data_IF_751331203449
#
_entry.id   IF_751331203449
#
_cell.length_a   1.000
_cell.length_b   1.000
_cell.length_c   1.000
_cell.angle_alpha   90.00
_cell.angle_beta   90.00
_cell.angle_gamma   90.00
#
_symmetry.space_group_name_H-M   'P 1'
#
loop_
_entity.id
_entity.type
_entity.pdbx_description
1 polymer ?
#
# COMPACT_ATOMS: atom_id res chain seq x y z
N UNK A 1 -23.75 7.48 -9.24
CA UNK A 1 -23.12 6.52 -9.63
C UNK A 1 -23.47 5.20 -9.39
N UNK A 2 -22.74 4.54 -10.20
CA UNK A 2 -23.08 3.40 -10.86
C UNK A 2 -22.18 1.93 -10.05
N UNK A 3 -22.52 0.69 -10.19
CA UNK A 3 -21.92 -0.32 -10.50
C UNK A 3 -20.60 -0.03 -11.39
N UNK A 4 -19.18 -0.42 -11.08
CA UNK A 4 -18.02 -0.47 -11.90
C UNK A 4 -17.51 0.75 -11.88
N UNK A 5 -18.21 1.79 -11.48
CA UNK A 5 -17.79 3.34 -11.58
C UNK A 5 -16.40 3.33 -10.35
N UNK A 6 -15.47 3.68 -10.79
CA UNK A 6 -14.12 4.54 -9.61
C UNK A 6 -14.75 5.15 -8.74
N UNK A 7 -14.29 4.97 -7.92
CA UNK A 7 -14.46 5.76 -6.35
C UNK A 7 -13.05 5.48 -5.73
N UNK A 8 -13.24 6.10 -4.75
CA UNK A 8 -11.77 6.49 -3.61
C UNK A 8 -12.58 6.47 -1.86
N UNK A 9 -12.22 6.07 -1.43
CA UNK A 9 -12.18 5.54 0.36
C UNK A 9 -11.44 5.99 0.98
N UNK A 10 -11.46 6.02 2.62
CA UNK A 10 -10.21 6.08 3.31
C UNK A 10 -10.51 4.32 4.21
N UNK A 11 -9.85 3.61 4.25
CA UNK A 11 -9.70 2.59 4.33
C UNK A 11 -8.64 2.51 6.09
N UNK A 12 -9.07 1.63 6.78
CA UNK A 12 -7.96 1.28 8.00
C UNK A 12 -7.50 -0.18 7.68
N UNK A 13 -5.85 0.06 7.89
CA UNK A 13 -5.19 -0.92 8.25
C UNK A 13 -4.27 -1.15 8.96
N UNK A 14 -4.61 -1.95 10.09
CA UNK A 14 -3.42 -2.05 11.22
C UNK A 14 -3.08 -0.79 12.08
N UNK A 15 -4.28 0.08 12.28
CA UNK A 15 -4.80 1.34 13.09
C UNK A 15 -4.57 2.48 12.08
N UNK A 16 -3.32 2.32 11.00
CA UNK A 16 -3.67 3.65 9.99
C UNK A 16 -4.86 3.88 9.28
N UNK A 17 -5.06 5.25 8.85
CA UNK A 17 -5.77 5.34 7.65
C UNK A 17 -4.78 5.16 6.17
N UNK A 18 -5.08 4.62 5.16
CA UNK A 18 -5.05 4.91 3.82
C UNK A 18 -5.95 5.26 2.52
N UNK A 19 -5.63 5.87 1.68
CA UNK A 19 -6.68 5.82 0.73
C UNK A 19 -6.66 4.45 -0.32
N UNK A 20 -8.04 4.01 -0.87
CA UNK A 20 -8.39 3.19 -1.42
C UNK A 20 -8.88 3.84 -2.88
N UNK A 21 -8.45 3.18 -3.96
CA UNK A 21 -9.06 3.45 -4.94
C UNK A 21 -9.50 2.43 -5.29
N UNK A 22 -11.05 1.55 -5.63
CA UNK A 22 -11.78 0.95 -6.12
C UNK A 22 -13.07 1.21 -6.93
N UNK A 23 -12.99 -0.07 -7.43
CA UNK A 23 -14.36 -0.31 -8.12
C UNK A 23 -15.84 -0.65 -7.42
N UNK A 24 -17.09 -0.17 -7.81
CA UNK A 24 -18.00 -0.61 -7.38
C UNK A 24 -18.54 -1.51 -7.81
N UNK A 25 -18.73 -2.51 -6.44
CA UNK A 25 -19.40 -3.58 -6.45
C UNK A 25 -21.37 -3.92 -6.19
N UNK A 26 -21.37 -3.09 -5.49
CA UNK A 26 -22.97 -2.98 -5.28
C UNK A 26 -23.08 -1.83 -4.25
N UNK A 27 -24.23 -1.04 -4.50
CA UNK A 27 -25.10 0.15 -4.08
C UNK A 27 -26.34 -0.32 -3.27
N UNK A 28 -26.22 -0.04 -2.21
CA UNK A 28 -27.79 0.23 -1.32
C UNK A 28 -28.21 1.09 -0.68
N UNK A 29 -29.20 1.66 -0.80
CA UNK A 29 -30.28 2.49 -0.02
C UNK A 29 -31.59 2.06 0.77
N UNK A 30 -30.81 2.13 2.21
CA UNK A 30 -31.53 1.30 3.40
C UNK A 30 -31.24 -0.49 2.94
N UNK A 31 -32.49 -1.32 3.02
CA UNK A 31 -32.72 -2.52 2.61
C UNK A 31 -32.41 -2.80 1.14
N UNK A 32 -32.79 -2.12 0.71
CA UNK A 32 -32.63 -2.20 -1.18
C UNK A 32 -31.19 -2.28 -1.95
N UNK A 33 -31.06 -2.81 -2.66
CA UNK A 33 -30.19 -3.07 -3.57
C UNK A 33 -30.22 -2.14 -5.17
N UNK A 34 -29.39 -1.52 -5.63
CA UNK A 34 -29.74 -0.66 -6.88
C UNK A 34 -28.24 -0.47 -7.35
N UNK A 35 -29.18 -0.67 -8.74
CA UNK A 35 -27.61 -0.52 -9.54
C UNK A 35 -27.31 0.96 -10.13
N UNK A 36 -27.74 2.30 -9.58
CA UNK A 36 -27.66 3.77 -9.64
C UNK A 36 -28.12 4.37 -8.98
N UNK A 37 -27.16 5.17 -8.04
CA UNK A 37 -27.70 6.24 -6.70
C UNK A 37 -27.26 7.23 -7.44
N UNK A 38 -27.77 8.69 -7.26
CA UNK A 38 -27.36 9.86 -7.21
C UNK A 38 -26.70 10.20 -6.34
N UNK A 39 -25.68 11.02 -6.51
CA UNK A 39 -24.81 11.85 -5.53
C UNK A 39 -25.56 12.48 -3.91
N UNK A 40 -26.38 12.95 -4.44
CA UNK A 40 -27.53 13.42 -3.40
C UNK A 40 -28.00 12.74 -2.40
N UNK A 41 -28.45 11.09 -2.67
CA UNK A 41 -28.43 10.20 -1.89
C UNK A 41 -27.01 9.26 -1.53
N UNK A 42 -25.98 9.56 -2.24
CA UNK A 42 -24.57 8.82 -1.59
C UNK A 42 -24.07 9.33 -0.07
N UNK A 43 -24.61 10.63 0.05
CA UNK A 43 -24.22 11.52 1.53
C UNK A 43 -25.36 10.63 2.33
N UNK A 44 -26.38 10.52 2.27
CA UNK A 44 -27.33 9.93 3.37
C UNK A 44 -26.93 9.04 3.75
N UNK A 45 -27.38 8.71 5.36
CA UNK A 45 -26.80 7.81 6.45
C UNK A 45 -27.36 6.62 5.80
N UNK A 46 -28.47 6.09 5.15
CA UNK A 46 -28.75 4.98 4.73
C UNK A 46 -28.47 4.46 3.23
N UNK A 47 -27.56 5.50 2.69
CA UNK A 47 -27.01 4.24 1.59
C UNK A 47 -25.79 3.87 2.24
N UNK A 48 -24.98 3.15 1.19
CA UNK A 48 -23.65 1.92 1.67
C UNK A 48 -23.55 2.03 0.17
N UNK A 49 -22.28 2.02 0.04
CA UNK A 49 -21.56 1.13 -0.56
C UNK A 49 -20.28 0.01 -0.73
N UNK A 50 -20.42 -1.56 -1.29
CA UNK A 50 -19.30 -1.92 -1.73
C UNK A 50 -18.62 -2.25 -2.72
N UNK A 51 -17.25 -2.07 -2.47
CA UNK A 51 -16.44 -2.15 -3.65
C UNK A 51 -15.28 -3.01 -3.49
N UNK A 52 -14.73 -3.08 -4.45
CA UNK A 52 -13.23 -4.03 -4.61
C UNK A 52 -11.77 -2.86 -5.03
N UNK A 53 -10.98 -3.09 -3.89
CA UNK A 53 -9.61 -2.32 -4.39
C UNK A 53 -9.06 -2.57 -5.37
N UNK A 54 -8.41 -1.33 -6.46
CA UNK A 54 -8.13 -1.18 -7.34
C UNK A 54 -6.26 -1.31 -6.96
N UNK A 55 -5.63 -2.50 -7.60
CA UNK A 55 -4.03 -2.47 -7.76
C UNK A 55 -3.59 -1.18 -8.14
N UNK A 56 -3.48 -0.32 -7.77
CA UNK A 56 -2.25 0.94 -8.54
C UNK A 56 -1.00 0.49 -8.47
N UNK A 57 -0.21 0.75 -9.70
CA UNK A 57 1.52 1.21 -9.91
C UNK A 57 1.58 2.09 -10.54
N UNK A 58 3.14 2.51 -10.69
CA UNK A 58 3.46 3.49 -11.00
C UNK A 58 3.38 3.58 -12.71
N UNK A 59 2.47 4.83 -13.53
CA UNK A 59 2.79 4.95 -14.49
C UNK A 59 3.91 4.71 -15.34
N UNK A 60 4.34 4.16 -15.99
CA UNK A 60 5.64 3.99 -16.88
C UNK A 60 5.46 4.96 -18.27
N UNK A 61 6.59 6.14 -18.74
CA UNK A 61 6.37 6.92 -19.58
C UNK A 61 5.94 6.52 -20.94
N UNK A 62 6.12 4.96 -21.52
CA UNK A 62 5.29 4.28 -22.39
C UNK A 62 3.66 4.55 -22.40
N UNK A 63 2.91 4.80 -21.45
CA UNK A 63 1.67 4.66 -21.42
C UNK A 63 1.34 6.19 -20.85
N UNK A 64 2.53 7.08 -20.45
CA UNK A 64 1.81 8.44 -20.72
C UNK A 64 3.32 9.61 -20.67
N UNK A 65 2.99 9.64 -22.27
CA UNK A 65 3.95 10.59 -22.56
C UNK A 65 3.95 11.85 -22.12
N UNK A 66 2.84 12.27 -21.77
CA UNK A 66 2.91 13.57 -20.70
C UNK A 66 3.42 13.30 -19.28
N UNK A 67 3.38 12.70 -18.80
CA UNK A 67 3.82 12.20 -17.81
C UNK A 67 3.08 12.87 -16.09
N UNK A 68 1.35 13.56 -16.61
CA UNK A 68 1.24 13.85 -16.24
C UNK A 68 0.47 13.05 -15.37
N UNK A 69 0.31 11.59 -15.41
CA UNK A 69 -0.11 10.91 -14.88
C UNK A 69 0.51 9.88 -13.51
N UNK A 70 1.13 9.83 -12.49
CA UNK A 70 2.23 9.13 -11.79
C UNK A 70 1.53 7.38 -11.78
N UNK A 71 0.16 7.31 -11.61
CA UNK A 71 -0.46 5.96 -11.19
C UNK A 71 -1.45 5.48 -11.89
N UNK A 72 -1.16 4.24 -12.51
CA UNK A 72 -2.28 3.58 -13.17
C UNK A 72 -2.76 2.26 -12.61
N UNK A 73 -4.16 2.31 -12.82
CA UNK A 73 -4.45 0.92 -12.88
C UNK A 73 -4.13 -0.56 -13.28
N UNK A 74 -3.33 -1.56 -12.56
CA UNK A 74 -2.49 -2.80 -12.99
C UNK A 74 -3.45 -3.72 -13.66
N UNK A 75 -5.04 -3.51 -13.78
CA UNK A 75 -6.07 -4.22 -14.41
C UNK A 75 -6.26 -5.81 -12.96
N UNK A 76 -5.32 -5.35 -11.89
CA UNK A 76 -5.62 -6.20 -10.49
C UNK A 76 -6.75 -5.63 -9.75
N UNK A 77 -7.27 -6.70 -9.13
CA UNK A 77 -8.10 -6.46 -7.59
C UNK A 77 -7.70 -6.82 -6.79
N UNK A 78 -7.95 -5.99 -5.52
CA UNK A 78 -7.55 -6.68 -3.90
C UNK A 78 -8.67 -6.80 -3.36
N UNK A 79 -8.27 -6.94 -2.23
CA UNK A 79 -9.58 -7.20 -1.30
C UNK A 79 -10.91 -6.12 -1.29
N UNK A 80 -11.78 -6.39 -0.42
CA UNK A 80 -12.80 -6.28 -0.94
C UNK A 80 -13.52 -5.33 0.35
N UNK A 81 -14.14 -4.08 0.29
CA UNK A 81 -14.32 -3.44 1.02
C UNK A 81 -15.90 -3.43 1.41
N UNK A 82 -16.84 -4.10 2.49
CA UNK A 82 -18.32 -4.03 2.39
C UNK A 82 -18.85 -3.04 2.85
N UNK A 83 -20.18 -2.85 2.80
CA UNK A 83 -21.46 -2.02 3.31
C UNK A 83 -20.48 -0.48 3.80
N UNK A 84 -19.53 0.13 3.41
CA UNK A 84 -19.50 0.91 3.91
C UNK A 84 -20.51 2.45 3.33
N UNK A 85 -19.94 3.17 4.35
CA UNK A 85 -21.24 4.34 4.23
C UNK A 85 -20.93 5.01 3.38
N UNK A 86 -22.05 5.20 2.24
CA UNK A 86 -21.85 6.26 1.02
C UNK A 86 -21.23 7.37 0.89
N UNK A 87 -21.02 8.68 2.48
CA UNK A 87 -20.80 9.79 2.60
C UNK A 87 -19.10 9.72 3.21
N UNK A 88 -18.60 8.50 2.96
CA UNK A 88 -17.34 8.46 3.12
C UNK A 88 -16.65 7.73 2.04
N UNK A 89 -17.39 8.22 0.85
CA UNK A 89 -17.07 7.86 -0.61
C UNK A 89 -16.46 8.61 -1.75
N UNK A 90 -15.93 8.98 -2.33
CA UNK A 90 -15.32 9.89 -3.23
C UNK A 90 -15.78 9.20 -4.64
N UNK A 91 -16.54 9.52 -5.46
CA UNK A 91 -16.57 9.35 -7.20
C UNK A 91 -15.24 10.07 -7.70
N UNK A 92 -15.06 9.03 -8.25
CA UNK A 92 -13.85 8.87 -9.47
C UNK A 92 -14.16 9.42 -10.57
N UNK A 93 -13.46 10.20 -11.60
CA UNK A 93 -13.74 10.54 -12.88
C UNK A 93 -12.18 10.34 -13.41
N UNK A 94 -11.50 9.48 -13.70
CA UNK A 94 -10.15 9.00 -14.23
C UNK A 94 -10.52 8.97 -15.53
N UNK A 95 -8.74 9.73 -15.88
CA UNK A 95 -8.83 9.74 -16.96
C UNK A 95 -8.08 8.11 -18.15
N UNK A 96 -9.00 7.78 -18.85
CA UNK A 96 -8.79 6.43 -19.63
C UNK A 96 -8.08 6.46 -20.42
N UNK A 97 -7.05 5.12 -20.44
CA UNK A 97 -5.93 5.59 -21.17
C UNK A 97 -6.27 4.04 -22.35
N UNK A 98 -6.30 4.42 -23.81
CA UNK A 98 -6.45 2.96 -24.52
C UNK A 98 -5.42 2.25 -25.15
N UNK A 99 -4.04 2.90 -24.92
CA UNK A 99 -3.07 2.90 -26.04
C UNK A 99 -2.57 1.15 -25.95
N UNK A 100 -3.27 0.46 -25.25
CA UNK A 100 -3.56 -1.11 -25.18
C UNK A 100 -4.83 -1.93 -25.68
N UNK A 101 -4.92 -2.17 -26.79
CA UNK A 101 -6.58 -2.64 -27.43
C UNK A 101 -6.73 -3.39 -26.55
N UNK A 102 -8.22 -3.28 -26.15
CA UNK A 102 -9.11 -4.10 -25.50
C UNK A 102 -8.32 -4.17 -24.06
N UNK A 103 -7.37 -3.42 -23.46
CA UNK A 103 -7.14 -3.06 -22.52
C UNK A 103 -7.05 -1.23 -21.60
N UNK A 104 -8.44 -1.26 -21.70
CA UNK A 104 -8.71 0.40 -21.01
C UNK A 104 -7.60 0.21 -19.48
N UNK A 105 -7.48 1.38 -19.29
CA UNK A 105 -6.53 1.43 -18.11
C UNK A 105 -6.86 2.65 -17.70
N UNK A 106 -7.53 2.81 -15.79
CA UNK A 106 -7.14 4.00 -15.58
C UNK A 106 -6.11 4.63 -15.11
N UNK A 107 -5.85 5.80 -15.23
CA UNK A 107 -4.91 6.87 -14.61
C UNK A 107 -5.16 7.73 -13.87
N UNK A 108 -4.74 8.39 -12.85
CA UNK A 108 -4.50 8.85 -11.51
C UNK A 108 -3.41 10.11 -11.13
N UNK A 109 -3.42 10.56 -11.26
CA UNK A 109 -2.57 12.01 -10.35
C UNK A 109 -2.23 11.87 -9.26
N UNK A 110 -0.65 11.76 -8.41
CA UNK A 110 -0.83 12.02 -6.96
C UNK A 110 -1.69 13.07 -6.00
N UNK A 111 -1.80 14.44 -6.73
CA UNK A 111 -2.01 15.79 -6.60
C UNK A 111 -3.78 15.30 -6.40
N UNK A 112 -3.81 15.05 -7.35
CA UNK A 112 -5.75 14.92 -7.32
C UNK A 112 -6.00 13.60 -5.97
N UNK A 113 -5.53 12.07 -5.88
CA UNK A 113 -5.46 11.33 -5.36
C UNK A 113 -5.30 11.95 -3.66
N UNK A 114 -4.66 12.79 -3.40
CA UNK A 114 -4.18 13.67 -2.01
C UNK A 114 -4.75 14.46 -1.76
N UNK A 115 -5.37 15.29 -2.94
CA UNK A 115 -6.64 16.75 -2.58
C UNK A 115 -8.04 15.84 -1.91
N UNK A 116 -8.48 14.57 -2.42
CA UNK A 116 -9.24 13.48 -2.14
C UNK A 116 -9.28 12.80 -0.96
N UNK A 117 -8.13 12.57 -0.36
CA UNK A 117 -7.87 12.04 0.66
C UNK A 117 -7.99 12.89 1.60
N UNK A 118 -7.45 14.20 1.50
CA UNK A 118 -7.82 15.21 2.53
C UNK A 118 -9.16 15.57 2.93
N UNK A 119 -9.99 15.73 1.84
CA UNK A 119 -11.59 15.91 1.80
C UNK A 119 -12.00 15.06 2.53
N UNK A 120 -11.51 13.75 2.00
CA UNK A 120 -12.13 12.72 3.24
C UNK A 120 -12.11 12.54 4.70
N UNK A 121 -10.74 12.62 4.69
CA UNK A 121 -10.72 12.59 5.85
C UNK A 121 -11.19 13.92 6.89
N UNK A 122 -11.53 14.70 6.29
CA UNK A 122 -11.91 16.01 7.02
C UNK A 122 -13.83 15.70 7.45
N UNK A 123 -14.20 14.74 6.64
CA UNK A 123 -15.54 14.12 6.69
C UNK A 123 -15.42 13.06 7.50
N UNK A 124 -14.61 12.40 8.40
CA UNK A 124 -14.48 11.21 9.27
C UNK A 124 -15.07 11.98 10.77
N UNK A 125 -16.58 11.39 11.32
CA UNK A 125 -16.86 11.46 12.33
C UNK A 125 -15.84 10.60 13.62
N UNK A 126 -15.67 10.89 14.30
CA UNK A 126 -15.61 9.79 15.73
C UNK A 126 -16.37 8.29 15.58
N UNK A 127 -17.63 8.15 15.09
CA UNK A 127 -18.73 7.41 14.97
C UNK A 127 -17.61 6.37 13.85
N UNK A 128 -17.34 6.54 12.78
CA UNK A 128 -17.20 6.16 11.67
C UNK A 128 -15.53 5.13 12.23
N UNK A 129 -14.90 6.00 13.03
CA UNK A 129 -13.65 5.03 13.27
C UNK A 129 -14.09 4.25 14.34
N UNK A 130 -15.04 3.90 14.90
CA UNK A 130 -15.81 2.85 15.75
C UNK A 130 -16.60 1.99 14.76
N UNK A 131 -17.07 2.02 13.95
CA UNK A 131 -18.37 1.16 13.26
C UNK A 131 -17.22 0.26 12.13
N UNK A 132 -16.03 0.72 12.20
CA UNK A 132 -15.12 0.12 11.03
C UNK A 132 -14.94 -1.43 11.52
N UNK A 133 -15.55 -2.38 11.86
CA UNK A 133 -15.84 -3.84 12.85
C UNK A 133 -15.29 -4.95 11.55
N UNK A 134 -16.22 -4.28 10.49
CA UNK A 134 -16.10 -5.04 9.33
C UNK A 134 -15.06 -4.83 7.98
N UNK A 135 -13.94 -3.69 8.31
CA UNK A 135 -12.86 -3.43 7.49
C UNK A 135 -11.72 -4.50 8.28
N UNK A 136 -11.43 -5.48 8.68
CA UNK A 136 -10.90 -6.81 9.08
C UNK A 136 -10.13 -6.99 8.37
N UNK A 137 -10.62 -7.85 6.91
CA UNK A 137 -10.05 -8.40 5.63
C UNK A 137 -8.67 -7.44 4.92
N UNK A 138 -8.14 -6.08 5.26
CA UNK A 138 -7.08 -5.52 5.02
C UNK A 138 -5.89 -6.18 5.67
N UNK A 139 -5.48 -6.83 6.10
CA UNK A 139 -4.87 -7.58 6.94
C UNK A 139 -3.13 -7.52 6.03
N UNK A 140 -3.55 -7.71 4.82
CA UNK A 140 -2.21 -8.41 3.66
C UNK A 140 -2.05 -7.48 2.25
N UNK A 141 -3.09 -6.10 2.49
CA UNK A 141 -2.51 -5.55 0.72
C UNK A 141 -2.42 -4.25 1.59
N UNK A 142 -1.34 -4.56 0.60
CA UNK A 142 0.31 -2.90 0.95
C UNK A 142 -0.89 -2.19 0.17
N UNK A 143 -1.39 -1.55 1.14
CA UNK A 143 -1.87 -0.19 0.72
C UNK A 143 -0.69 1.14 0.39
N UNK A 144 -0.44 1.04 -1.27
CA UNK A 144 1.02 2.14 -1.47
C UNK A 144 0.35 3.62 -1.10
N UNK A 145 -0.36 4.60 -1.24
CA UNK A 145 -0.93 5.47 -0.86
C UNK A 145 -0.75 6.57 0.21
N UNK A 146 0.66 6.25 0.84
CA UNK A 146 0.18 7.37 1.52
C UNK A 146 0.56 6.97 3.50
N UNK A 147 2.15 6.93 3.38
CA UNK A 147 2.14 7.26 4.94
C UNK A 147 3.87 8.21 4.75
N UNK A 148 3.06 9.17 5.29
CA UNK A 148 4.18 10.64 5.29
C UNK A 148 3.81 11.28 7.18
N UNK A 149 3.79 10.76 8.34
CA UNK A 149 4.02 11.30 9.26
C UNK A 149 4.99 10.75 10.14
N UNK A 150 6.15 10.83 10.73
CA UNK A 150 7.40 11.08 11.49
C UNK A 150 6.78 11.64 13.08
N UNK A 151 5.74 11.45 13.89
CA UNK A 151 5.76 12.12 14.90
C UNK A 151 4.62 11.53 15.68
N UNK A 152 4.54 10.38 16.66
CA UNK A 152 4.32 10.18 17.96
C UNK A 152 4.80 8.88 18.31
N UNK A 153 5.76 8.73 19.95
CA UNK A 153 6.44 8.14 20.22
C UNK A 153 5.71 7.68 21.64
N UNK A 154 4.24 7.20 20.66
CA UNK A 154 3.14 6.05 21.77
C UNK A 154 3.68 4.31 21.46
N UNK A 155 3.80 3.72 22.34
CA UNK A 155 3.94 2.36 22.23
C UNK A 155 3.32 1.63 21.66
N UNK A 156 3.13 0.93 20.06
CA UNK A 156 2.47 0.62 19.98
C UNK A 156 2.05 -0.76 20.46
N UNK A 157 0.73 -0.65 20.70
CA UNK A 157 -0.21 -1.96 21.06
C UNK A 157 -0.66 -3.12 20.44
N UNK A 158 0.30 -2.89 19.02
CA UNK A 158 -0.29 -3.86 17.97
C UNK A 158 0.18 -5.35 18.38
N UNK A 159 -0.16 -6.25 18.53
CA UNK A 159 -0.64 -7.66 18.95
C UNK A 159 0.47 -8.34 17.78
N UNK A 160 0.64 -7.67 16.74
CA UNK A 160 2.09 -8.35 15.93
C UNK A 160 2.68 -7.75 15.30
N UNK A 161 3.17 -6.77 15.67
CA UNK A 161 4.55 -5.66 15.81
C UNK A 161 5.84 -6.98 15.47
N UNK A 162 6.17 -6.69 13.81
CA UNK A 162 7.03 -7.10 13.56
C UNK A 162 8.03 -6.36 13.85
N UNK A 163 9.21 -6.80 14.89
CA UNK A 163 10.18 -6.36 14.95
C UNK A 163 12.01 -7.21 14.07
N UNK A 164 11.22 -5.97 13.05
CA UNK A 164 12.69 -6.20 12.03
C UNK A 164 14.19 -5.72 12.93
N UNK A 165 14.56 -6.44 13.17
CA UNK A 165 16.42 -6.18 13.59
C UNK A 165 17.20 -6.52 12.75
N UNK A 166 17.56 -5.12 12.69
CA UNK A 166 18.29 -4.99 11.34
C UNK A 166 19.83 -5.34 11.86
N UNK A 167 20.21 -5.37 13.06
CA UNK A 167 21.57 -5.32 13.43
C UNK A 167 22.19 -6.76 12.52
N UNK A 168 21.45 -7.98 12.67
CA UNK A 168 21.66 -8.97 11.63
C UNK A 168 22.71 -8.59 10.92
N UNK A 169 21.45 -8.10 9.74
CA UNK A 169 21.71 -7.46 8.45
C UNK A 169 22.39 -6.51 8.21
N UNK A 170 23.20 -5.32 9.68
CA UNK A 170 23.86 -4.39 9.50
C UNK A 170 25.62 -5.19 9.50
N UNK A 171 25.64 -6.75 9.58
CA UNK A 171 27.03 -6.99 9.83
C UNK A 171 26.93 -7.81 8.77
N UNK A 172 28.65 -7.51 7.77
CA UNK A 172 28.61 -8.38 6.87
C UNK A 172 29.27 -9.81 7.69
N UNK A 173 28.16 -10.69 7.19
CA UNK A 173 28.24 -12.45 7.65
C UNK A 173 28.64 -12.68 6.27
N UNK A 174 29.22 -14.32 6.40
CA UNK A 174 29.24 -14.94 5.36
C UNK A 174 27.96 -16.05 4.48
N UNK A 175 27.14 -16.05 4.99
CA UNK A 175 25.78 -16.22 4.92
C UNK A 175 24.57 -15.05 4.64
N UNK A 176 25.36 -14.13 4.95
CA UNK A 176 24.39 -12.57 4.29
C UNK A 176 25.36 -11.62 4.50
N UNK A 177 26.40 -10.99 2.85
CA UNK A 177 26.72 -10.62 2.81
C UNK A 177 26.33 -8.85 2.62
N UNK A 178 25.38 -9.07 2.91
CA UNK A 178 24.31 -7.31 2.55
C UNK A 178 24.79 -6.76 4.16
N UNK A 179 25.33 -5.66 3.66
CA UNK A 179 25.12 -4.80 4.90
C UNK A 179 24.06 -3.39 4.76
N UNK A 180 23.71 -3.33 3.65
CA UNK A 180 22.57 -2.77 3.17
C UNK A 180 21.08 -2.33 4.48
N UNK A 181 21.10 -1.38 5.13
CA UNK A 181 20.45 -1.55 6.08
C UNK A 181 19.78 0.30 6.18
N UNK A 182 18.22 0.40 6.36
CA UNK A 182 17.88 1.70 6.82
C UNK A 182 18.68 2.42 7.62
N UNK A 183 19.72 3.76 7.24
CA UNK A 183 19.82 4.66 8.67
C UNK A 183 19.16 6.01 8.34
N UNK A 184 19.71 6.70 9.95
CA UNK A 184 18.88 7.78 9.71
C UNK A 184 20.45 8.79 9.69
N UNK A 185 20.41 10.05 8.61
CA UNK A 185 21.31 11.10 8.40
C UNK A 185 21.25 11.59 9.86
N UNK A 186 22.36 11.50 9.97
CA UNK A 186 22.55 12.34 11.49
C UNK A 186 22.26 13.98 11.25
N UNK A 187 22.84 14.93 9.97
CA UNK A 187 22.13 16.25 9.42
C UNK A 187 20.82 16.30 9.46
N UNK A 188 19.95 15.01 9.33
CA UNK A 188 19.02 15.35 8.78
C UNK A 188 17.87 15.20 10.02
N UNK A 189 18.54 14.37 10.79
CA UNK A 189 18.07 13.95 11.86
C UNK A 189 16.85 13.02 12.20
N UNK A 190 16.42 12.52 12.77
CA UNK A 190 15.42 11.46 13.20
C UNK A 190 13.56 11.39 12.37
N UNK A 191 13.89 12.53 12.73
CA UNK A 191 12.41 13.18 11.68
C UNK A 191 12.12 12.89 10.47
N UNK A 192 12.92 12.89 9.73
CA UNK A 192 13.17 12.71 8.39
C UNK A 192 13.16 10.94 8.01
N UNK A 193 12.47 10.44 7.03
CA UNK A 193 12.78 9.28 6.42
C UNK A 193 14.10 8.59 6.61
N UNK A 194 14.44 7.49 6.73
CA UNK A 194 15.66 6.86 6.86
C UNK A 194 15.84 6.46 5.49
N UNK A 195 17.58 6.77 4.86
CA UNK A 195 18.28 6.08 4.10
C UNK A 195 18.53 5.23 3.90
N UNK A 196 18.75 4.59 3.31
CA UNK A 196 19.25 2.90 2.54
C UNK A 196 21.27 3.46 2.73
N UNK A 197 22.04 2.40 3.67
CA UNK A 197 23.50 2.98 3.62
C UNK A 197 23.92 3.06 2.30
N UNK A 198 23.45 1.96 1.25
CA UNK A 198 24.29 1.92 -0.32
C UNK A 198 23.96 3.70 -0.57
N UNK A 199 22.53 4.25 -0.34
CA UNK A 199 22.41 5.63 -0.89
C UNK A 199 22.48 6.60 0.08
N UNK A 200 23.66 6.36 0.95
CA UNK A 200 23.83 8.13 1.56
C UNK A 200 24.62 8.62 1.35
N UNK A 201 25.77 8.15 0.21
CA UNK A 201 26.71 9.07 -0.38
C UNK A 201 25.65 10.26 -1.87
N UNK A 202 25.21 9.34 -2.40
CA UNK A 202 24.09 10.37 -3.06
C UNK A 202 23.33 10.92 -2.41
N UNK A 203 22.40 10.75 -1.13
CA UNK A 203 22.54 11.54 -0.30
C UNK A 203 22.92 12.93 0.17
N UNK A 204 23.90 13.08 0.72
CA UNK A 204 24.74 13.71 1.33
C UNK A 204 25.41 14.77 -0.14
N UNK A 205 25.49 14.32 -1.04
CA UNK A 205 25.55 14.88 -2.41
C UNK A 205 24.35 15.78 -2.39
N UNK A 206 22.90 15.53 -2.35
CA UNK A 206 21.99 16.30 -2.78
C UNK A 206 21.59 17.35 -1.90
N UNK A 207 21.50 16.76 -0.21
CA UNK A 207 20.82 17.02 0.82
C UNK A 207 21.65 17.97 1.44
N UNK A 208 22.93 17.80 1.05
CA UNK A 208 23.61 18.69 2.44
C UNK A 208 25.22 19.21 1.69
N UNK A 209 25.40 19.17 0.28
CA UNK A 209 26.27 19.54 -0.17
C UNK A 209 27.77 19.17 -0.04
N UNK A 210 27.79 18.34 0.55
CA UNK A 210 29.29 17.54 1.11
C UNK A 210 30.16 17.74 -0.20
N UNK A 211 30.89 18.36 -0.47
CA UNK A 211 32.15 18.52 -1.16
C UNK A 211 33.14 16.93 -1.69
N UNK A 212 33.47 17.18 0.19
CA UNK A 212 34.62 15.76 0.16
C UNK A 212 34.20 14.29 1.05
N UNK A 213 33.99 13.41 -0.13
CA UNK A 213 33.27 11.64 0.54
C UNK A 213 34.10 11.76 2.12
N UNK A 214 35.33 12.40 2.26
CA UNK A 214 36.04 11.65 3.97
C UNK A 214 35.56 12.63 4.79
N UNK A 215 34.82 13.61 4.37
CA UNK A 215 33.80 14.29 5.73
C UNK A 215 32.78 13.34 6.18
N UNK A 216 32.68 12.27 5.82
CA UNK A 216 31.09 11.46 5.47
C UNK A 216 31.19 10.87 7.42
N UNK A 217 29.90 11.22 8.00
CA UNK A 217 30.13 11.14 9.26
C UNK A 217 29.77 9.21 9.09
N UNK A 218 29.87 8.39 8.47
CA UNK A 218 30.19 6.97 8.70
C UNK A 218 31.13 6.61 7.17
N UNK A 219 31.55 5.29 7.05
CA UNK A 219 32.19 4.41 5.83
C UNK A 219 30.82 4.14 5.13
N UNK A 220 30.75 4.95 3.56
CA UNK A 220 30.03 4.36 3.09
C UNK A 220 30.40 3.75 1.64
N UNK A 221 31.69 3.32 2.24
CA UNK A 221 32.45 1.97 1.14
C UNK A 221 31.98 0.72 1.26
N UNK A 222 31.14 0.56 0.19
CA UNK A 222 31.14 -1.22 0.27
C UNK A 222 32.40 -1.68 -0.26
N UNK A 223 32.62 -2.57 0.61
CA UNK A 223 33.77 -3.73 1.43
C UNK A 223 33.76 -4.26 -0.11
N UNK A 224 35.30 -4.62 -0.16
CA UNK A 224 35.11 -5.62 -1.70
C UNK A 224 34.50 -6.93 -1.55
N UNK A 225 34.67 -7.57 -0.42
CA UNK A 225 34.19 -9.08 0.46
C UNK A 225 32.57 -9.27 0.28
N UNK A 226 31.66 -7.98 0.70
CA UNK A 226 30.81 -7.66 0.86
C UNK A 226 30.19 -7.76 -0.97
N UNK A 227 30.64 -6.91 -2.01
CA UNK A 227 30.62 -6.69 -3.18
C UNK A 227 30.25 -8.19 -3.95
N UNK A 228 31.78 -9.03 -3.75
CA UNK A 228 32.17 -10.50 -3.97
C UNK A 228 30.74 -11.32 -3.30
N UNK A 229 30.96 -11.62 -2.10
CA UNK A 229 29.61 -11.90 -1.73
C UNK A 229 28.24 -11.63 -2.38
N UNK A 230 27.90 -10.95 -2.97
CA UNK A 230 26.53 -10.26 -3.32
C UNK A 230 26.27 -10.45 -4.99
N UNK A 231 27.72 -11.00 -5.50
CA UNK A 231 28.17 -11.26 -7.08
C UNK A 231 27.93 -12.94 -6.66
N UNK A 232 28.25 -13.47 -5.87
CA UNK A 232 27.84 -14.93 -5.67
C UNK A 232 26.58 -15.09 -5.37
N UNK A 233 25.51 -14.27 -4.76
CA UNK A 233 24.19 -14.46 -4.72
C UNK A 233 23.85 -14.42 -5.97
N UNK A 234 23.62 -13.22 -6.00
CA UNK A 234 23.41 -12.70 -7.94
C UNK A 234 23.43 -13.65 -8.83
N UNK A 235 24.96 -14.24 -8.67
CA UNK A 235 24.71 -15.70 -10.09
C UNK A 235 24.17 -17.04 -9.60
N UNK A 236 24.14 -16.70 -8.19
CA UNK A 236 23.34 -18.27 -8.40
C UNK A 236 22.32 -18.38 -7.79
N UNK A 237 21.34 -16.96 -8.13
CA UNK A 237 19.56 -16.72 -7.84
C UNK A 237 19.00 -17.48 -8.54
N UNK A 238 19.32 -18.23 -9.77
CA UNK A 238 18.65 -18.89 -10.92
C UNK A 238 19.07 -20.31 -10.65
N UNK A 239 19.85 -20.82 -9.93
CA UNK A 239 20.23 -21.93 -9.77
C UNK A 239 19.60 -22.87 -8.41
N UNK A 240 19.01 -22.08 -7.85
CA UNK A 240 17.87 -22.16 -6.57
C UNK A 240 16.42 -21.51 -6.58
N UNK A 241 15.65 -22.43 -7.46
CA UNK A 241 14.64 -22.39 -7.64
C UNK A 241 14.19 -23.43 -6.68
N UNK A 242 13.66 -22.90 -5.43
CA UNK A 242 13.35 -23.59 -3.90
C UNK A 242 12.68 -24.59 -4.82
N UNK A 243 12.11 -26.06 -5.09
CA UNK A 243 10.97 -26.32 -4.97
C UNK A 243 10.36 -25.66 -3.85
N UNK A 244 8.84 -25.28 -4.75
CA UNK A 244 7.76 -24.70 -4.33
C UNK A 244 7.52 -25.86 -2.55
N UNK A 245 7.58 -24.85 -1.51
CA UNK A 245 7.69 -26.07 -0.38
C UNK A 245 6.56 -26.55 -0.27
N UNK A 246 5.76 -27.94 -0.81
CA UNK A 246 4.36 -27.75 -0.60
C UNK A 246 4.19 -27.87 1.11
N UNK A 247 3.59 -26.71 0.90
CA UNK A 247 3.17 -26.49 2.50
C UNK A 247 2.49 -27.93 3.19
N UNK A 248 3.32 -28.28 4.24
CA UNK A 248 2.55 -29.56 5.11
C UNK A 248 1.17 -29.02 5.10
N UNK A 249 0.17 -29.57 4.61
CA UNK A 249 -0.99 -29.00 5.25
C UNK A 249 -1.01 -29.03 6.83
N UNK A 250 -1.04 -27.76 7.25
CA UNK A 250 -1.20 -27.24 8.49
C UNK A 250 -2.83 -27.65 9.01
N UNK A 251 -2.85 -28.53 9.63
CA UNK A 251 -4.64 -29.15 9.55
C UNK A 251 -5.25 -27.93 9.65
N UNK A 252 -6.23 -28.24 8.76
CA UNK A 252 -7.21 -26.92 8.37
C UNK A 252 -7.91 -26.32 9.47
N UNK A 253 -7.71 -24.81 9.84
CA UNK A 253 -8.62 -24.65 10.45
C UNK A 253 -9.65 -25.27 10.25
N UNK A 254 -10.40 -25.77 11.89
CA UNK A 254 -11.69 -26.32 11.90
C UNK A 254 -12.77 -25.12 11.94
N UNK A 255 -13.07 -24.96 10.29
CA UNK A 255 -14.14 -24.32 10.33
C UNK A 255 -15.48 -24.88 11.04
N UNK A 256 -16.34 -24.29 12.05
CA UNK A 256 -17.10 -24.85 13.23
C UNK A 256 -18.34 -24.63 11.69
N UNK A 257 -19.18 -26.17 11.63
CA UNK A 257 -19.95 -26.09 10.24
C UNK A 257 -21.35 -24.67 10.41
N UNK A 258 -21.19 -24.21 11.70
CA UNK A 258 -22.16 -23.06 11.71
C UNK A 258 -21.61 -21.47 11.02
N UNK A 259 -19.83 -21.92 10.48
CA UNK A 259 -19.10 -20.74 9.75
C UNK A 259 -19.04 -20.95 8.59
N UNK A 260 -20.24 -22.28 7.68
CA UNK A 260 -19.79 -22.66 6.55
C UNK A 260 -20.72 -22.30 5.69
N UNK A 261 -20.62 -21.35 4.72
CA UNK A 261 -21.05 -20.78 3.46
C UNK A 261 -22.23 -21.47 2.82
N UNK A 262 -21.68 -23.05 2.82
CA UNK A 262 -22.65 -24.29 1.87
C UNK A 262 -23.69 -24.05 2.52
N UNK A 263 -23.86 -23.50 3.36
CA UNK A 263 -26.09 -23.06 4.01
C UNK A 263 -26.58 -22.88 3.24
N UNK A 264 -25.95 -21.64 2.68
CA UNK A 264 -26.70 -20.86 1.95
C UNK A 264 -26.86 -21.13 0.67
N UNK A 265 -26.58 -22.11 -0.12
CA UNK A 265 -26.77 -22.98 -1.31
C UNK A 265 -27.66 -24.07 -1.60
N UNK A 266 -28.53 -24.15 -0.37
CA UNK A 266 -29.57 -25.06 -0.10
C UNK A 266 -30.84 -24.35 -0.03
#
# INVERSE_FOLDING_TARGET
LRIDNPICALVRCEGNLFLAVGAVNNLCLGSETVNELSLDFLANTSATVSFQIMCLVRTPVEDDLSQQYDWKWSQKMDGTCMNVSGRLIHPLNPTLSVRNPGKPTYLFESSELLAYGATLLEQILPEDIRANHGQRVLEHCAAHILHNEPALSHKSTCLYKIRFQYAVAAQLIPGSPCSNVPVICIQCGPKKPAIWRYNLGAHFQKSHCLSDPRTWPMDVKIEDAEVDGLKVIWNERQKYTRPRQTRVPKNPLAISEQHSSRLAFR
#
